data_IF_786419906597
#
_entry.id   IF_786419906597
#
_cell.length_a   1.000
_cell.length_b   1.000
_cell.length_c   1.000
_cell.angle_alpha   90.00
_cell.angle_beta   90.00
_cell.angle_gamma   90.00
#
_symmetry.space_group_name_H-M   'P 1'
#
loop_
_entity.id
_entity.type
_entity.pdbx_description
1 polymer ?
#
# COMPACT_ATOMS: atom_id res chain seq x y z
N UNK A 1 27.17 -30.18 57.52
CA UNK A 1 26.27 -29.33 56.85
C UNK A 1 27.02 -28.37 55.93
N UNK A 2 27.96 -28.74 54.72
CA UNK A 2 28.52 -27.79 53.99
C UNK A 2 28.91 -28.10 52.50
N UNK A 3 28.10 -29.42 52.54
CA UNK A 3 28.16 -30.79 51.06
C UNK A 3 26.71 -30.48 50.48
N UNK A 4 25.08 -29.75 51.09
CA UNK A 4 24.24 -29.70 50.77
C UNK A 4 24.22 -28.32 49.69
N UNK A 5 24.49 -27.16 50.30
CA UNK A 5 24.73 -26.05 49.47
C UNK A 5 24.87 -26.04 48.46
N UNK A 6 26.18 -26.23 47.54
CA UNK A 6 26.69 -26.57 46.59
C UNK A 6 26.10 -27.17 45.57
N UNK A 7 24.98 -28.03 45.51
CA UNK A 7 24.30 -29.00 44.82
C UNK A 7 22.79 -28.31 44.64
N UNK A 8 22.61 -27.30 45.14
CA UNK A 8 21.56 -26.13 45.24
C UNK A 8 21.72 -25.05 44.54
N UNK A 9 23.09 -24.86 44.00
CA UNK A 9 23.57 -23.28 43.23
C UNK A 9 24.32 -24.08 42.06
N UNK A 10 24.20 -25.20 41.52
CA UNK A 10 24.65 -25.95 40.33
C UNK A 10 23.31 -25.96 39.63
N UNK A 11 22.61 -26.42 40.23
CA UNK A 11 21.10 -27.03 39.49
C UNK A 11 20.28 -25.55 39.24
N UNK A 12 20.25 -24.47 40.01
CA UNK A 12 20.00 -23.32 39.21
C UNK A 12 20.84 -22.57 38.48
N UNK A 13 21.37 -22.57 37.75
CA UNK A 13 22.65 -22.46 36.68
C UNK A 13 22.59 -23.10 35.45
N UNK A 14 22.46 -24.63 35.55
CA UNK A 14 21.83 -25.45 34.87
C UNK A 14 20.69 -25.26 34.54
N UNK A 15 19.28 -24.59 35.47
CA UNK A 15 18.22 -24.09 34.68
C UNK A 15 17.98 -22.67 33.63
N UNK A 16 19.33 -21.76 34.28
CA UNK A 16 18.96 -20.62 33.86
C UNK A 16 19.89 -20.48 32.18
N UNK A 17 20.51 -21.75 32.14
CA UNK A 17 21.13 -21.95 30.81
C UNK A 17 20.27 -22.42 29.52
N UNK A 18 19.29 -23.31 30.04
CA UNK A 18 18.44 -24.00 28.62
C UNK A 18 17.08 -23.32 28.52
N UNK A 19 17.10 -22.08 29.08
CA UNK A 19 15.79 -20.63 28.53
C UNK A 19 16.33 -20.02 27.40
N UNK A 20 17.90 -20.13 27.23
CA UNK A 20 18.74 -18.84 26.14
C UNK A 20 18.94 -20.05 25.05
N UNK A 21 18.19 -21.26 24.54
CA UNK A 21 18.11 -21.75 23.19
C UNK A 21 18.02 -20.81 22.17
N UNK A 22 18.51 -20.51 21.20
CA UNK A 22 18.32 -19.67 19.82
C UNK A 22 16.99 -19.39 19.65
N UNK A 23 16.86 -18.13 19.95
CA UNK A 23 15.65 -16.88 19.38
C UNK A 23 15.87 -16.63 17.95
N UNK A 24 16.76 -16.41 17.80
CA UNK A 24 17.47 -15.43 17.04
C UNK A 24 18.10 -16.38 15.42
N UNK A 25 17.42 -17.74 15.61
CA UNK A 25 17.70 -18.01 14.26
C UNK A 25 16.96 -17.53 13.12
N UNK A 26 17.12 -16.74 12.33
CA UNK A 26 16.20 -16.85 10.91
C UNK A 26 16.59 -17.79 10.68
N UNK A 27 15.57 -18.61 10.03
CA UNK A 27 15.43 -19.45 9.30
C UNK A 27 15.54 -19.32 8.04
N UNK A 28 16.95 -20.29 7.18
CA UNK A 28 16.58 -20.51 5.94
C UNK A 28 15.10 -19.81 5.46
N UNK A 29 15.35 -19.07 3.78
CA UNK A 29 14.33 -18.42 3.42
C UNK A 29 13.67 -19.84 2.56
N UNK A 30 12.81 -20.70 2.89
CA UNK A 30 12.01 -21.25 2.00
C UNK A 30 10.74 -21.35 1.22
N UNK A 31 10.23 -19.94 1.30
CA UNK A 31 8.91 -19.98 0.94
C UNK A 31 9.26 -18.21 0.01
N UNK A 32 9.10 -17.88 -0.87
CA UNK A 32 9.01 -16.80 -1.62
C UNK A 32 7.40 -16.07 -1.99
N UNK A 33 6.95 -14.89 -1.76
CA UNK A 33 5.79 -15.32 -1.62
C UNK A 33 5.72 -13.55 -3.19
N UNK A 34 4.83 -13.47 -3.90
CA UNK A 34 5.18 -12.39 -4.86
C UNK A 34 3.74 -11.68 -5.17
N UNK A 35 4.19 -10.65 -6.11
CA UNK A 35 2.77 -9.67 -6.00
C UNK A 35 2.52 -10.26 -7.47
N UNK A 36 0.89 -10.68 -7.67
CA UNK A 36 0.35 -11.34 -8.64
C UNK A 36 0.15 -10.12 -10.09
N UNK A 37 0.50 -10.47 -10.88
CA UNK A 37 0.57 -9.72 -12.18
C UNK A 37 -1.00 -8.77 -12.41
N UNK A 38 -1.95 -9.85 -11.79
CA UNK A 38 -3.31 -8.46 -11.37
C UNK A 38 -3.06 -7.50 -10.74
N UNK A 39 -2.39 -7.87 -9.86
CA UNK A 39 -2.21 -6.61 -8.82
C UNK A 39 -1.12 -5.63 -9.55
N UNK A 40 -0.11 -6.10 -9.95
CA UNK A 40 1.28 -5.02 -10.62
C UNK A 40 0.30 -4.14 -11.35
N UNK A 41 -0.86 -4.67 -12.49
CA UNK A 41 -1.16 -3.87 -13.13
C UNK A 41 -2.01 -3.14 -12.76
N UNK A 42 -2.85 -2.88 -11.68
CA UNK A 42 -3.23 -1.58 -10.76
C UNK A 42 -2.37 -0.81 -10.12
N UNK A 43 -1.14 -1.24 -9.77
CA UNK A 43 -0.75 -0.12 -8.14
C UNK A 43 1.16 0.10 -8.68
N UNK A 44 1.88 -0.80 -9.48
CA UNK A 44 3.18 -1.47 -9.98
C UNK A 44 3.47 -1.00 -10.76
N UNK A 45 2.88 -1.30 -12.48
CA UNK A 45 3.91 -1.63 -13.73
C UNK A 45 3.68 -0.12 -14.00
N UNK A 46 4.66 1.15 -13.50
CA UNK A 46 4.73 2.05 -14.05
C UNK A 46 5.54 2.53 -14.15
N UNK A 47 6.24 3.68 -14.89
CA UNK A 47 7.52 4.04 -15.36
C UNK A 47 7.76 5.07 -14.03
N UNK A 48 8.89 4.93 -13.21
CA UNK A 48 9.31 6.37 -12.57
C UNK A 48 9.32 7.85 -13.40
N UNK A 49 8.98 8.73 -13.35
CA UNK A 49 9.11 9.56 -13.60
C UNK A 49 7.65 9.85 -14.50
N UNK A 50 6.46 9.02 -14.39
CA UNK A 50 5.28 8.89 -15.17
C UNK A 50 4.28 9.84 -14.41
N UNK A 51 3.43 10.80 -15.61
CA UNK A 51 2.61 11.93 -14.52
C UNK A 51 1.55 12.10 -15.03
N UNK A 52 0.46 11.45 -14.50
CA UNK A 52 -1.32 11.90 -14.17
C UNK A 52 -1.26 13.40 -14.26
N UNK A 53 -2.28 14.21 -15.18
CA UNK A 53 -2.74 15.36 -14.97
C UNK A 53 -4.04 15.15 -14.62
N UNK A 54 -4.88 15.73 -13.46
CA UNK A 54 -5.81 15.42 -13.55
C UNK A 54 -6.81 17.05 -13.43
N UNK A 55 -7.98 16.88 -13.97
CA UNK A 55 -9.04 18.12 -13.96
C UNK A 55 -10.28 17.98 -12.68
N UNK A 56 -10.19 19.15 -11.91
CA UNK A 56 -11.52 19.56 -11.35
C UNK A 56 -12.84 19.31 -12.05
N UNK A 57 -13.47 18.26 -11.20
CA UNK A 57 -14.69 18.03 -12.04
C UNK A 57 -15.55 19.17 -11.91
N UNK A 58 -15.55 19.88 -11.36
CA UNK A 58 -16.76 21.08 -11.29
C UNK A 58 -15.89 22.58 -11.31
N UNK A 59 -14.83 22.82 -11.23
CA UNK A 59 -13.99 24.16 -11.36
C UNK A 59 -12.79 23.16 -12.62
N UNK A 60 -12.95 22.99 -13.88
CA UNK A 60 -12.43 22.93 -15.41
C UNK A 60 -10.83 23.45 -15.29
N UNK A 61 -11.05 24.52 -14.91
CA UNK A 61 -9.82 25.58 -15.22
C UNK A 61 -8.57 25.27 -13.99
N UNK A 62 -8.93 24.34 -13.23
CA UNK A 62 -8.19 23.80 -12.24
C UNK A 62 -7.49 22.20 -12.45
N UNK A 63 -6.12 22.21 -12.31
CA UNK A 63 -5.48 20.74 -12.74
C UNK A 63 -4.90 20.79 -11.45
N UNK A 64 -4.82 19.56 -10.61
CA UNK A 64 -3.85 18.88 -10.33
C UNK A 64 -2.57 17.79 -11.27
N UNK A 65 -1.44 17.81 -10.75
CA UNK A 65 -0.42 16.63 -11.57
C UNK A 65 0.26 15.67 -11.22
N UNK A 66 -0.18 14.72 -10.79
CA UNK A 66 0.40 13.52 -10.15
C UNK A 66 1.89 12.98 -10.77
N UNK A 67 3.02 13.04 -10.05
CA UNK A 67 4.07 12.37 -10.25
C UNK A 67 4.49 10.91 -9.80
N UNK A 68 4.85 10.44 -10.10
CA UNK A 68 5.35 8.68 -9.91
C UNK A 68 7.42 9.31 -9.42
N UNK A 69 7.26 9.16 -8.42
CA UNK A 69 8.44 9.85 -7.80
C UNK A 69 9.49 8.80 -7.70
N UNK A 70 9.48 7.46 -7.55
CA UNK A 70 9.97 6.43 -6.75
C UNK A 70 9.15 5.37 -6.56
N UNK A 71 9.21 3.81 -6.92
CA UNK A 71 9.14 2.61 -7.02
C UNK A 71 10.46 1.73 -6.73
N UNK A 72 10.31 0.83 -5.97
CA UNK A 72 11.45 0.47 -4.76
C UNK A 72 10.87 -0.91 -4.72
N UNK A 73 11.61 -1.95 -4.02
CA UNK A 73 11.48 -3.31 -3.66
C UNK A 73 11.28 -2.86 -1.84
N UNK A 74 9.45 -3.67 -1.54
CA UNK A 74 9.69 -3.72 0.01
C UNK A 74 9.64 -5.06 0.31
N UNK A 75 10.77 -5.43 0.81
CA UNK A 75 11.01 -7.20 1.29
C UNK A 75 10.77 -7.32 2.65
N UNK A 76 9.68 -8.16 2.92
CA UNK A 76 9.84 -8.62 4.49
C UNK A 76 10.05 -10.07 5.06
N UNK A 77 11.03 -10.42 5.66
CA UNK A 77 11.12 -11.60 6.13
C UNK A 77 10.69 -11.98 7.49
N UNK A 78 9.57 -12.57 7.86
CA UNK A 78 8.58 -12.89 8.57
C UNK A 78 9.86 -13.47 10.09
N UNK A 79 10.59 -13.93 9.81
CA UNK A 79 11.87 -14.79 10.37
C UNK A 79 11.60 -16.20 10.66
N UNK A 80 10.60 -16.51 9.79
CA UNK A 80 10.08 -17.82 9.77
C UNK A 80 10.42 -18.69 8.85
N UNK A 81 11.01 -18.04 8.05
CA UNK A 81 11.69 -18.46 6.63
C UNK A 81 10.62 -17.82 5.17
N UNK A 82 9.64 -17.32 5.49
CA UNK A 82 8.78 -16.76 3.96
C UNK A 82 9.42 -15.63 3.75
N UNK A 83 10.16 -14.97 2.83
CA UNK A 83 10.10 -13.88 2.40
C UNK A 83 8.95 -12.89 1.61
N UNK A 84 8.31 -12.18 1.71
CA UNK A 84 7.34 -11.43 1.31
C UNK A 84 8.31 -10.18 0.20
N UNK A 85 7.94 -10.53 -1.30
CA UNK A 85 8.21 -9.42 -2.23
C UNK A 85 7.24 -8.47 -2.61
N UNK A 86 7.80 -7.26 -2.05
CA UNK A 86 6.71 -5.77 -2.37
C UNK A 86 7.28 -4.65 -2.99
N UNK A 87 6.30 -3.89 -3.12
CA UNK A 87 6.95 -2.48 -3.46
C UNK A 87 6.47 -1.33 -3.05
N UNK A 88 6.87 -0.04 -2.69
CA UNK A 88 6.92 0.89 -2.15
C UNK A 88 7.23 1.84 -3.43
N UNK A 89 5.57 2.53 -3.89
CA UNK A 89 5.73 3.76 -4.87
C UNK A 89 5.53 4.98 -4.42
N UNK A 90 5.98 5.84 -4.66
CA UNK A 90 5.93 7.23 -3.73
C UNK A 90 5.44 8.33 -5.26
N UNK A 91 4.09 8.94 -4.48
CA UNK A 91 3.57 9.51 -5.42
C UNK A 91 3.45 11.27 -4.79
N UNK A 92 4.03 12.12 -5.83
CA UNK A 92 3.82 13.34 -5.76
C UNK A 92 3.07 14.63 -6.01
N UNK A 93 2.01 14.89 -5.82
CA UNK A 93 1.12 15.75 -6.53
C UNK A 93 1.56 17.26 -6.28
N UNK A 94 1.21 18.15 -7.31
CA UNK A 94 1.60 19.46 -6.91
C UNK A 94 0.23 20.43 -6.52
N UNK A 95 -0.87 19.75 -6.33
CA UNK A 95 -1.78 20.40 -5.42
C UNK A 95 -2.19 19.07 -3.71
N UNK A 96 -2.29 18.43 -4.36
CA UNK A 96 -2.80 17.10 -3.23
C UNK A 96 -1.87 16.85 -2.21
N UNK A 97 -1.88 15.95 -0.99
CA UNK A 97 -1.17 16.13 -0.32
C UNK A 97 -0.49 14.92 -1.44
N UNK A 98 0.79 14.39 -0.70
CA UNK A 98 1.74 13.54 -1.14
C UNK A 98 1.34 12.92 -0.34
N UNK A 99 1.62 11.03 -1.05
CA UNK A 99 1.31 9.48 -0.34
C UNK A 99 2.48 8.76 -0.94
N UNK A 100 2.69 7.79 -0.30
CA UNK A 100 2.86 6.17 -1.18
C UNK A 100 1.58 5.02 -1.12
N UNK A 101 2.04 4.64 -2.09
CA UNK A 101 1.17 3.51 -2.42
C UNK A 101 2.35 2.08 -1.91
N UNK A 102 1.89 1.36 -1.24
CA UNK A 102 2.52 0.13 -0.48
C UNK A 102 1.93 -1.00 -1.19
N UNK A 103 1.98 -2.05 -1.48
CA UNK A 103 1.47 -3.10 -2.23
C UNK A 103 2.15 -4.54 -1.51
N UNK A 104 1.86 -5.31 -0.55
CA UNK A 104 2.60 -6.43 0.05
C UNK A 104 1.80 -7.68 -0.66
N UNK A 105 2.61 -8.66 -0.73
CA UNK A 105 2.02 -9.88 -1.42
C UNK A 105 1.52 -10.94 0.56
N UNK A 106 0.54 -11.46 0.41
CA UNK A 106 0.30 -12.03 1.63
C UNK A 106 0.11 -13.73 1.07
N UNK A 107 0.24 -14.13 2.22
CA UNK A 107 -0.69 -16.05 2.17
C UNK A 107 -1.84 -16.59 1.18
N UNK A 108 -2.08 -17.48 0.57
CA UNK A 108 -2.01 -18.15 0.07
C UNK A 108 -2.71 -17.13 -1.15
N UNK A 109 -1.68 -16.62 -1.65
CA UNK A 109 -1.72 -15.76 -3.30
C UNK A 109 -2.83 -14.30 -2.81
N UNK A 110 -2.88 -13.91 -1.86
CA UNK A 110 -3.32 -12.59 -1.75
C UNK A 110 -2.71 -12.04 -1.95
N UNK A 111 -2.86 -10.20 -2.00
CA UNK A 111 -2.52 -9.59 -2.40
C UNK A 111 -3.06 -8.18 -1.25
N UNK A 112 -1.99 -7.51 -0.70
CA UNK A 112 -2.81 -5.70 -0.13
C UNK A 112 -2.13 -4.83 -0.75
N UNK A 113 -2.90 -3.58 -0.76
CA UNK A 113 -2.40 -2.33 -1.00
C UNK A 113 -2.66 -1.56 0.26
N UNK A 114 -1.93 -0.52 0.56
CA UNK A 114 -2.17 0.80 1.20
C UNK A 114 -2.30 1.77 0.72
N UNK A 115 -2.70 3.22 0.60
CA UNK A 115 -2.47 4.02 0.03
C UNK A 115 -2.32 4.98 1.59
N UNK A 116 -1.07 5.33 1.59
CA UNK A 116 -0.79 6.11 3.06
C UNK A 116 -0.04 7.75 2.57
N UNK A 117 -1.23 8.69 3.60
CA UNK A 117 -0.93 10.29 2.90
C UNK A 117 0.34 10.50 3.64
N UNK A 118 1.22 9.58 4.19
CA UNK A 118 2.40 9.98 5.06
C UNK A 118 2.22 11.43 6.20
N UNK A 119 0.89 10.69 6.69
CA UNK A 119 0.54 11.36 8.87
C UNK A 119 -0.02 10.17 9.32
N UNK A 120 0.70 10.81 10.16
CA UNK A 120 0.50 9.77 11.90
C UNK A 120 -1.11 10.05 11.42
N UNK A 121 -1.54 8.74 12.17
CA UNK A 121 -3.02 8.63 12.21
C UNK A 121 -4.03 9.42 11.16
N UNK A 122 -3.80 9.62 10.46
CA UNK A 122 -4.61 9.82 8.78
C UNK A 122 -5.70 8.87 8.14
N UNK A 123 -5.22 7.75 8.45
CA UNK A 123 -5.98 6.72 8.05
C UNK A 123 -5.21 5.88 6.66
N UNK A 124 -5.47 5.09 5.87
CA UNK A 124 -5.16 4.81 4.92
C UNK A 124 -6.39 4.29 3.86
N UNK A 125 -5.99 4.44 2.75
CA UNK A 125 -6.86 3.44 1.78
C UNK A 125 -6.60 2.38 1.23
N UNK A 126 -7.30 1.34 1.57
CA UNK A 126 -6.77 -0.25 1.37
C UNK A 126 -7.88 -1.30 0.18
N UNK A 127 -7.11 -1.67 -0.34
CA UNK A 127 -7.45 -2.63 -1.45
C UNK A 127 -6.55 -4.48 -0.80
N UNK A 128 -7.62 -5.15 -1.01
CA UNK A 128 -7.23 -6.65 -0.96
C UNK A 128 -8.02 -7.78 -1.94
N UNK A 129 -7.31 -8.06 -2.91
CA UNK A 129 -6.95 -8.93 -3.56
C UNK A 129 -6.70 -10.72 -3.54
N UNK A 130 -7.56 -11.38 -3.44
CA UNK A 130 -7.70 -12.73 -3.21
C UNK A 130 -7.54 -13.81 -4.20
N UNK A 131 -6.48 -14.46 -4.89
CA UNK A 131 -6.92 -15.41 -5.72
C UNK A 131 -7.23 -14.72 -7.05
N UNK A 132 -6.69 -13.34 -7.38
CA UNK A 132 -7.64 -12.91 -8.17
C UNK A 132 -9.21 -12.26 -8.45
N UNK A 133 -9.31 -11.99 -7.33
CA UNK A 133 -10.83 -11.88 -6.99
C UNK A 133 -10.71 -10.71 -5.62
N UNK A 134 -11.41 -9.96 -5.76
CA UNK A 134 -11.37 -8.60 -5.06
C UNK A 134 -12.60 -8.80 -3.81
N UNK A 135 -11.58 -8.30 -2.31
CA UNK A 135 -12.29 -8.61 -1.59
C UNK A 135 -13.96 -7.96 -1.21
N UNK A 136 -14.44 -8.24 -0.34
CA UNK A 136 -16.35 -8.15 -0.27
C UNK A 136 -15.92 -6.44 0.21
N UNK A 137 -15.09 -5.83 0.10
CA UNK A 137 -14.86 -4.61 0.65
C UNK A 137 -14.50 -3.24 -0.62
N UNK A 138 -13.80 -4.50 -1.77
CA UNK A 138 -13.69 -3.51 -2.76
C UNK A 138 -14.48 -3.84 -4.08
N UNK A 139 -15.40 -2.65 -4.23
CA UNK A 139 -16.11 -2.36 -5.59
C UNK A 139 -15.33 -2.90 -7.10
N UNK A 140 -15.78 -3.70 -7.66
CA UNK A 140 -15.44 -3.83 -9.06
C UNK A 140 -15.96 -3.20 -10.20
N UNK A 141 -15.56 -2.47 -11.08
CA UNK A 141 -16.40 -2.33 -12.32
C UNK A 141 -15.90 -2.56 -13.62
N UNK A 142 -17.00 -3.24 -14.39
CA UNK A 142 -15.82 -3.55 -16.22
C UNK A 142 -16.36 -2.05 -16.66
N UNK A 143 -16.51 -1.41 -16.21
CA UNK A 143 -16.49 0.14 -16.60
C UNK A 143 -16.99 1.29 -16.20
N UNK A 144 -16.36 2.73 -15.98
CA UNK A 144 -16.89 3.59 -15.04
C UNK A 144 -17.13 4.86 -15.97
N UNK A 145 -17.99 5.85 -16.13
CA UNK A 145 -17.69 6.76 -16.61
C UNK A 145 -17.71 7.95 -15.65
N UNK A 146 -16.69 9.19 -15.77
CA UNK A 146 -16.61 9.62 -14.65
C UNK A 146 -16.32 11.01 -15.73
N UNK A 147 -17.43 11.85 -15.72
CA UNK A 147 -17.71 13.44 -16.28
C UNK A 147 -17.34 13.08 -18.01
N UNK A 148 -18.00 12.86 -18.90
CA UNK A 148 -17.34 11.88 -20.33
C UNK A 148 -15.95 11.83 -20.30
N UNK A 149 -15.53 11.13 -19.10
CA UNK A 149 -14.19 9.84 -19.62
C UNK A 149 -15.00 8.51 -19.38
N UNK A 150 -14.89 7.65 -20.23
CA UNK A 150 -14.55 6.24 -19.92
C UNK A 150 -13.17 5.11 -19.35
N UNK A 151 -13.68 4.74 -18.42
CA UNK A 151 -12.61 3.83 -17.80
C UNK A 151 -13.12 2.90 -17.90
N UNK A 152 -12.11 1.39 -17.72
CA UNK A 152 -12.47 0.13 -17.55
C UNK A 152 -11.84 -0.26 -16.79
N UNK A 153 -12.02 -1.57 -16.00
CA UNK A 153 -11.88 -2.39 -15.28
C UNK A 153 -10.79 -1.18 -14.38
N UNK A 154 -12.08 -0.68 -13.80
CA UNK A 154 -11.99 -0.04 -12.14
C UNK A 154 -12.37 -0.89 -11.01
N UNK A 155 -11.91 -0.20 -9.76
CA UNK A 155 -11.80 -0.74 -8.88
C UNK A 155 -11.93 0.60 -7.68
N UNK A 156 -12.76 0.68 -6.77
CA UNK A 156 -12.93 1.63 -5.53
C UNK A 156 -12.89 0.59 -4.48
N UNK A 157 -12.36 1.54 -3.22
CA UNK A 157 -12.09 0.90 -1.78
C UNK A 157 -13.18 2.17 -0.83
N UNK A 158 -14.13 1.52 0.09
CA UNK A 158 -14.79 2.42 0.90
C UNK A 158 -13.79 3.10 2.03
N UNK A 159 -13.11 2.19 2.18
CA UNK A 159 -11.74 3.08 3.09
C UNK A 159 -11.23 4.32 2.54
N UNK A 160 -10.89 5.29 3.52
CA UNK A 160 -10.68 6.24 3.26
C UNK A 160 -9.59 7.11 4.10
N UNK A 161 -8.74 8.21 3.21
CA UNK A 161 -7.78 8.88 4.83
C UNK A 161 -8.19 10.33 4.78
N UNK A 162 -7.75 11.17 5.25
CA UNK A 162 -7.75 12.48 6.03
C UNK A 162 -7.63 13.32 4.52
N UNK A 163 -6.59 12.93 3.66
CA UNK A 163 -6.43 13.86 2.40
C UNK A 163 -7.41 13.57 1.14
N UNK A 164 -7.06 11.69 0.96
CA UNK A 164 -7.82 11.15 0.05
C UNK A 164 -9.09 10.29 0.25
N UNK A 165 -9.73 10.51 -0.23
CA UNK A 165 -11.68 9.84 -0.23
C UNK A 165 -11.65 9.35 -1.62
N UNK A 166 -12.09 7.91 -1.83
CA UNK A 166 -13.28 7.89 -2.74
C UNK A 166 -12.44 7.68 -4.23
N UNK A 167 -11.34 7.15 -3.83
CA UNK A 167 -9.97 6.65 -4.87
C UNK A 167 -10.82 5.19 -5.85
N UNK A 168 -10.97 6.03 -7.66
CA UNK A 168 -10.74 5.00 -8.23
C UNK A 168 -9.53 4.90 -9.39
N UNK A 169 -9.35 3.42 -9.32
CA UNK A 169 -7.88 2.78 -9.41
C UNK A 169 -8.10 2.03 -11.03
N UNK A 170 -7.50 2.43 -12.13
CA UNK A 170 -8.29 1.71 -13.41
C UNK A 170 -6.71 0.32 -13.44
N UNK A 171 -7.05 -0.70 -13.80
CA UNK A 171 -5.95 -1.41 -14.26
C UNK A 171 -5.53 -0.82 -15.34
N UNK A 172 -3.90 -0.87 -15.50
CA UNK A 172 -3.10 0.01 -16.44
C UNK A 172 -2.86 1.20 -16.37
N UNK A 173 -3.91 2.14 -16.07
CA UNK A 173 -4.18 3.43 -16.28
C UNK A 173 -3.87 3.95 -14.58
N UNK A 174 -3.83 3.33 -13.34
CA UNK A 174 -3.83 3.93 -11.96
C UNK A 174 -4.76 4.75 -11.63
N UNK A 175 -4.47 5.55 -10.72
CA UNK A 175 -5.44 6.54 -10.42
C UNK A 175 -6.61 7.44 -11.51
N UNK A 176 -8.19 7.06 -11.77
CA UNK A 176 -8.48 7.59 -12.47
C UNK A 176 -9.26 8.58 -12.31
N UNK A 177 -9.95 8.77 -11.01
CA UNK A 177 -10.55 9.98 -10.37
C UNK A 177 -9.80 9.25 -8.68
N UNK A 178 -10.24 10.69 -7.69
CA UNK A 178 -9.89 10.87 -6.45
C UNK A 178 -10.46 12.31 -6.03
N UNK A 179 -11.07 12.05 -4.62
CA UNK A 179 -11.82 13.66 -3.66
C UNK A 179 -10.67 13.71 -3.23
N UNK A 180 -9.85 15.22 -3.27
CA UNK A 180 -8.79 15.67 -2.57
C UNK A 180 -9.39 16.44 -0.97
N UNK A 181 -8.78 16.66 -0.43
CA UNK A 181 -9.18 17.57 0.99
C UNK A 181 -7.79 17.96 1.37
N UNK A 182 -7.71 19.36 1.66
CA UNK A 182 -6.99 20.10 2.13
C UNK A 182 -7.44 20.40 3.57
N UNK A 183 -7.27 19.52 4.57
CA UNK A 183 -7.21 19.66 5.81
C UNK A 183 -6.30 20.30 6.44
N UNK A 184 -5.62 20.80 6.27
CA UNK A 184 -4.38 22.09 6.67
C UNK A 184 -5.00 23.70 5.78
N UNK A 185 -6.02 23.63 5.36
CA UNK A 185 -6.80 24.93 5.04
C UNK A 185 -8.30 25.28 6.23
N UNK A 186 -8.19 26.22 6.44
CA UNK A 186 -9.75 27.17 7.05
C UNK A 186 -10.20 28.00 6.10
N UNK A 187 -11.57 27.29 5.34
CA UNK A 187 -12.69 26.64 5.52
C UNK A 187 -11.94 25.32 5.05
N UNK A 188 -11.96 23.76 5.63
CA UNK A 188 -11.20 22.72 5.37
C UNK A 188 -12.09 22.43 3.33
N UNK A 189 -11.31 22.88 2.70
CA UNK A 189 -11.65 22.81 1.20
C UNK A 189 -11.49 21.17 0.27
N UNK A 190 -11.80 21.08 -0.26
CA UNK A 190 -11.46 19.77 -1.22
C UNK A 190 -11.56 19.98 -2.82
N UNK A 191 -11.76 19.05 -3.39
CA UNK A 191 -11.88 19.14 -4.90
C UNK A 191 -12.02 17.64 -5.57
N UNK A 192 -13.12 17.38 -6.44
CA UNK A 192 -13.04 15.96 -7.17
C UNK A 192 -12.01 16.07 -8.41
N UNK A 193 -11.18 14.80 -8.18
CA UNK A 193 -9.70 14.91 -9.47
C UNK A 193 -9.99 13.94 -10.52
N UNK A 194 -10.61 14.25 -11.85
CA UNK A 194 -10.48 13.19 -12.86
C UNK A 194 -8.98 13.07 -13.41
N UNK A 195 -9.03 12.09 -14.10
CA UNK A 195 -7.73 11.94 -14.52
C UNK A 195 -8.19 12.25 -16.34
N UNK A 196 -7.24 13.10 -16.68
CA UNK A 196 -7.63 13.55 -18.43
C UNK A 196 -6.23 13.32 -19.42
N UNK A 197 -5.26 13.50 -18.93
CA UNK A 197 -3.93 12.44 -19.73
C UNK A 197 -3.14 12.17 -18.50
N UNK A 198 -2.36 11.09 -19.14
CA UNK A 198 -1.01 10.69 -18.91
C UNK A 198 -0.10 10.87 -19.88
N UNK A 199 1.49 11.02 -19.30
CA UNK A 199 2.64 11.80 -19.41
C UNK A 199 3.44 10.45 -19.29
N UNK A 200 4.12 9.78 -19.84
CA UNK A 200 4.99 8.66 -20.16
C UNK A 200 6.72 9.08 -19.92
N UNK A 201 7.64 8.69 -19.33
CA UNK A 201 8.89 9.39 -19.32
C UNK A 201 9.60 8.61 -20.60
#
# INVERSE_FOLDING_TARGET
>A
MRKILIASVVVLFLITQSCCKDKNKIRPITTTLEISNEMKSYFVNYLVGTKWIYQDTIKTSKFDTIELVSNVSHDENDGGGTLSKGFELYFRPRKAKDFKIIVSPGANNSCFVKVDPLVAAAGAISFENNNGIWSSFVTYFDSIEITGNKYYKVITSPHNNMYQYNMHISKSQGIVFFQSRDVDSLPITGADYKLIKTIIP
#
